data_IF_702246597093
#
_entry.id   IF_702246597093
#
_cell.length_a   1.000
_cell.length_b   1.000
_cell.length_c   1.000
_cell.angle_alpha   90.00
_cell.angle_beta   90.00
_cell.angle_gamma   90.00
#
_symmetry.space_group_name_H-M   'P 1'
#
loop_
_entity.id
_entity.type
_entity.pdbx_description
1 polymer ?
#
# COMPACT_ATOMS: atom_id res chain seq x y z
N UNK A 1 15.76 11.22 -36.70
CA UNK A 1 15.56 10.29 -35.59
C UNK A 1 16.43 11.43 -34.04
N UNK A 2 15.44 11.05 -32.96
CA UNK A 2 15.75 12.08 -31.73
C UNK A 2 15.06 11.17 -30.98
N UNK A 3 15.84 10.26 -29.99
CA UNK A 3 15.49 9.31 -28.57
C UNK A 3 14.63 10.24 -27.74
N UNK A 4 13.44 10.12 -27.57
CA UNK A 4 12.44 10.14 -26.54
C UNK A 4 13.28 9.97 -25.17
N UNK A 5 13.68 10.88 -24.54
CA UNK A 5 14.44 10.36 -23.20
C UNK A 5 13.00 10.43 -22.77
N UNK A 6 13.17 8.96 -22.07
CA UNK A 6 11.73 8.83 -20.87
C UNK A 6 12.00 9.38 -19.77
N UNK A 7 10.80 10.28 -19.29
CA UNK A 7 10.61 11.07 -18.20
C UNK A 7 10.28 10.26 -17.32
N UNK A 8 10.75 9.10 -16.42
CA UNK A 8 11.06 8.42 -15.46
C UNK A 8 11.46 9.33 -14.42
N UNK A 9 10.74 9.18 -13.08
CA UNK A 9 11.02 9.90 -12.14
C UNK A 9 12.68 9.41 -11.87
N UNK A 10 13.16 10.43 -10.87
CA UNK A 10 14.41 10.39 -10.87
C UNK A 10 15.41 9.22 -10.32
N UNK A 11 15.83 8.75 -10.88
CA UNK A 11 17.18 7.56 -10.50
C UNK A 11 17.51 8.01 -8.81
N UNK A 12 17.09 8.05 -7.45
CA UNK A 12 17.04 8.22 -6.41
C UNK A 12 15.68 8.69 -5.83
N UNK A 13 14.63 8.31 -5.68
CA UNK A 13 13.39 8.74 -4.77
C UNK A 13 12.88 7.53 -4.81
N UNK A 14 13.26 6.49 -5.50
CA UNK A 14 12.50 5.38 -5.18
C UNK A 14 12.70 4.53 -3.96
N UNK A 15 11.52 3.98 -3.12
CA UNK A 15 11.24 3.46 -2.10
C UNK A 15 12.44 2.35 -1.99
N UNK A 16 13.17 1.97 -0.93
CA UNK A 16 14.72 1.20 -0.76
C UNK A 16 14.43 0.82 0.48
N UNK A 17 14.98 -0.48 1.09
CA UNK A 17 15.45 -1.05 2.35
C UNK A 17 16.01 -0.22 3.92
N UNK A 18 16.95 0.59 3.00
CA UNK A 18 17.33 1.89 3.83
C UNK A 18 16.77 3.03 4.25
N UNK A 19 15.55 3.62 2.94
CA UNK A 19 14.14 4.47 3.17
C UNK A 19 13.46 3.98 4.09
N UNK A 20 13.18 2.49 3.98
CA UNK A 20 12.07 1.73 4.76
C UNK A 20 12.43 1.76 5.94
N UNK A 21 13.74 1.59 6.35
CA UNK A 21 13.80 1.31 7.79
C UNK A 21 13.62 2.77 8.39
N UNK A 22 13.98 3.62 7.88
CA UNK A 22 14.04 4.93 8.22
C UNK A 22 12.84 5.68 8.45
N UNK A 23 12.17 5.29 7.60
CA UNK A 23 10.61 5.44 7.92
C UNK A 23 9.98 5.00 9.14
N UNK A 24 10.25 3.23 9.11
CA UNK A 24 9.20 2.69 10.29
C UNK A 24 9.74 3.26 11.31
N UNK A 25 10.94 3.44 11.86
CA UNK A 25 11.91 4.28 12.88
C UNK A 25 11.11 5.53 12.98
N UNK A 26 11.18 6.37 11.89
CA UNK A 26 10.65 7.54 12.09
C UNK A 26 8.95 7.62 12.60
N UNK A 27 8.41 6.56 12.10
CA UNK A 27 6.70 6.85 11.66
C UNK A 27 6.31 6.22 12.90
N UNK A 28 7.02 4.99 13.38
CA UNK A 28 6.17 3.94 14.11
C UNK A 28 6.67 4.07 16.00
N UNK A 29 8.04 4.37 15.68
CA UNK A 29 9.03 4.46 16.57
C UNK A 29 9.11 3.12 17.54
N UNK A 30 9.47 3.56 18.67
CA UNK A 30 10.13 1.79 19.69
C UNK A 30 8.73 1.45 20.27
N UNK A 31 9.06 0.06 21.09
CA UNK A 31 7.96 0.07 21.11
C UNK A 31 7.35 0.13 22.11
N UNK A 32 5.83 0.05 21.90
CA UNK A 32 4.77 0.74 23.00
C UNK A 32 4.95 -0.63 23.76
N UNK A 33 3.53 0.05 24.98
CA UNK A 33 3.20 -1.36 25.67
C UNK A 33 1.58 -2.15 25.41
N UNK A 34 1.74 -2.33 23.91
CA UNK A 34 0.44 -2.94 23.33
C UNK A 34 1.76 -3.87 22.27
N UNK A 35 1.03 -4.82 21.79
CA UNK A 35 1.56 -5.70 20.86
C UNK A 35 0.86 -5.59 19.16
N UNK A 36 1.51 -5.05 18.35
CA UNK A 36 1.50 -4.30 17.07
C UNK A 36 1.62 -5.30 15.93
N UNK A 37 0.70 -5.08 14.79
CA UNK A 37 0.54 -5.88 13.58
C UNK A 37 0.58 -4.65 12.32
N UNK A 38 1.60 -5.28 11.63
CA UNK A 38 1.64 -4.27 10.36
C UNK A 38 1.30 -5.16 8.98
N UNK A 39 0.01 -5.10 8.61
CA UNK A 39 -0.39 -5.34 7.51
C UNK A 39 0.35 -4.40 6.08
N UNK A 40 0.86 -5.56 5.25
CA UNK A 40 1.15 -4.49 3.99
C UNK A 40 1.54 -5.58 2.68
N UNK A 41 1.72 -5.41 1.05
CA UNK A 41 1.87 -6.02 0.27
C UNK A 41 3.59 -6.61 0.35
N UNK A 42 3.62 -7.52 -0.66
CA UNK A 42 4.94 -8.25 -0.90
C UNK A 42 5.60 -7.41 -1.58
N UNK A 43 5.86 -6.10 -1.61
CA UNK A 43 7.03 -4.91 -2.07
C UNK A 43 8.49 -5.48 -1.73
N UNK A 44 9.19 -4.98 -2.86
CA UNK A 44 10.82 -6.03 -2.44
C UNK A 44 11.39 -5.87 -1.14
N UNK A 45 10.98 -4.32 -1.04
CA UNK A 45 11.94 -4.07 0.48
C UNK A 45 11.11 -3.65 1.59
N UNK A 46 9.61 -4.34 1.38
CA UNK A 46 8.96 -4.56 2.81
C UNK A 46 9.77 -6.18 3.43
N UNK A 47 9.76 -6.91 2.20
CA UNK A 47 10.30 -8.64 2.70
C UNK A 47 11.13 -8.71 2.89
N UNK A 48 12.63 -7.68 3.04
CA UNK A 48 13.52 -7.70 2.78
C UNK A 48 14.31 -8.20 4.20
N UNK A 49 15.56 -8.63 4.43
CA UNK A 49 16.56 -9.07 5.71
C UNK A 49 16.96 -8.02 6.52
N UNK A 50 16.71 -6.80 6.15
CA UNK A 50 17.04 -5.74 6.79
C UNK A 50 16.00 -4.89 7.02
N UNK A 51 14.66 -5.00 6.43
CA UNK A 51 13.46 -4.74 6.81
C UNK A 51 12.86 -5.65 8.09
N UNK A 52 13.29 -6.60 8.02
CA UNK A 52 12.47 -8.04 9.07
C UNK A 52 13.56 -7.79 10.17
N UNK A 53 14.63 -7.37 10.10
CA UNK A 53 15.47 -7.15 11.56
C UNK A 53 14.79 -5.81 11.93
N UNK A 54 14.98 -4.94 11.49
CA UNK A 54 14.45 -3.72 11.81
C UNK A 54 12.92 -3.36 12.97
N UNK A 55 11.91 -4.49 11.60
CA UNK A 55 10.80 -5.03 12.85
C UNK A 55 10.36 -5.38 13.88
N UNK A 56 11.86 -6.60 14.18
CA UNK A 56 11.91 -7.58 14.84
C UNK A 56 12.67 -6.38 16.18
N UNK A 57 13.32 -5.39 16.32
CA UNK A 57 14.20 -4.86 17.02
C UNK A 57 12.86 -3.16 17.17
N UNK A 58 11.82 -3.09 16.74
CA UNK A 58 10.89 -2.20 16.78
C UNK A 58 9.58 -3.34 18.06
N UNK A 59 9.39 -4.24 17.36
CA UNK A 59 8.79 -5.23 17.69
C UNK A 59 7.21 -5.46 17.23
N UNK A 60 7.06 -5.47 16.10
CA UNK A 60 6.59 -5.48 15.10
C UNK A 60 6.13 -6.71 14.51
N UNK A 61 5.05 -7.07 15.09
CA UNK A 61 4.55 -8.32 14.06
C UNK A 61 4.09 -8.45 12.70
N UNK A 62 4.31 -8.54 11.72
CA UNK A 62 3.90 -8.59 10.27
C UNK A 62 2.89 -9.50 9.87
N UNK A 63 2.06 -9.07 8.62
CA UNK A 63 1.46 -10.22 7.75
C UNK A 63 1.70 -9.28 6.12
N UNK A 64 2.05 -10.42 5.43
CA UNK A 64 2.52 -9.92 4.01
C UNK A 64 1.31 -10.18 3.23
N UNK A 65 1.03 -9.28 2.81
CA UNK A 65 -0.51 -9.37 1.44
C UNK A 65 0.48 -9.88 0.28
N UNK A 66 0.36 -11.45 -0.39
CA UNK A 66 0.19 -11.96 -1.38
C UNK A 66 0.09 -10.95 -2.56
N UNK A 67 0.82 -11.02 -3.95
CA UNK A 67 0.72 -10.48 -5.15
C UNK A 67 -0.72 -10.84 -5.65
N UNK A 68 -1.40 -9.76 -6.02
CA UNK A 68 -3.17 -9.96 -6.68
C UNK A 68 -4.13 -9.88 -5.20
N UNK A 69 -3.75 -9.51 -4.36
CA UNK A 69 -4.30 -9.86 -3.04
C UNK A 69 -4.57 -8.65 -2.35
N UNK A 70 -4.01 -7.47 -2.24
CA UNK A 70 -4.25 -6.34 -2.08
C UNK A 70 -5.87 -5.62 -2.00
N UNK A 71 -6.65 -5.78 -3.58
CA UNK A 71 -7.85 -5.13 -3.47
C UNK A 71 -8.80 -6.41 -2.52
N UNK A 72 -8.50 -7.19 -1.94
CA UNK A 72 -9.02 -7.86 -1.35
C UNK A 72 -8.84 -7.81 0.59
N UNK A 73 -7.71 -7.61 0.78
CA UNK A 73 -7.18 -7.68 1.93
C UNK A 73 -6.27 -6.37 2.15
N UNK A 74 -6.65 -5.91 1.52
CA UNK A 74 -5.55 -4.63 2.11
C UNK A 74 -6.27 -3.19 2.32
N UNK A 75 -6.53 -2.93 3.70
CA UNK A 75 -7.63 -1.65 4.25
C UNK A 75 -7.62 -0.41 3.27
N UNK A 76 -6.48 0.15 3.05
CA UNK A 76 -6.41 1.07 2.18
C UNK A 76 -6.89 0.92 0.77
N UNK A 77 -6.49 -0.05 -0.11
CA UNK A 77 -7.03 -0.09 -1.67
C UNK A 77 -8.59 -0.78 -1.72
N UNK A 78 -8.99 -1.61 -0.47
CA UNK A 78 -10.58 -1.68 -0.50
C UNK A 78 -11.21 -0.50 -0.02
N UNK A 79 -11.26 0.09 0.99
CA UNK A 79 -11.78 1.27 1.34
C UNK A 79 -11.49 2.49 1.25
N UNK A 80 -10.42 3.41 1.15
CA UNK A 80 -10.46 4.20 1.59
C UNK A 80 -9.10 5.51 0.63
N UNK A 81 -8.49 4.59 -0.15
CA UNK A 81 -7.47 4.64 -1.15
C UNK A 81 -8.51 5.32 -2.01
N UNK A 82 -9.11 4.65 -3.24
CA UNK A 82 -10.30 5.40 -3.73
C UNK A 82 -10.69 7.18 -3.20
N UNK A 83 -11.47 7.19 -2.47
CA UNK A 83 -11.86 8.20 -2.01
C UNK A 83 -10.82 9.46 -1.92
N UNK A 84 -9.07 9.24 -0.84
CA UNK A 84 -8.26 9.96 -0.91
C UNK A 84 -7.97 10.26 -2.33
N UNK A 85 -7.37 9.97 -3.34
CA UNK A 85 -6.96 9.62 -4.59
C UNK A 85 -8.11 10.89 -4.98
N UNK A 86 -9.21 10.33 -5.03
CA UNK A 86 -10.34 11.40 -5.96
C UNK A 86 -10.45 12.34 -5.66
N UNK A 87 -10.49 12.77 -4.10
CA UNK A 87 -9.93 14.43 -3.67
C UNK A 87 -8.89 14.91 -4.02
N UNK A 88 -7.78 14.82 -3.97
CA UNK A 88 -6.90 15.31 -4.64
C UNK A 88 -6.83 15.89 -5.97
N UNK A 89 -7.48 14.26 -6.85
CA UNK A 89 -7.97 14.43 -8.25
C UNK A 89 -8.82 15.65 -8.22
N UNK A 90 -9.63 16.08 -7.51
CA UNK A 90 -10.66 17.32 -7.46
C UNK A 90 -10.03 18.56 -7.14
N UNK A 91 -9.02 18.35 -6.56
CA UNK A 91 -8.37 19.84 -5.91
C UNK A 91 -7.35 20.32 -6.74
N UNK A 92 -6.74 18.96 -7.93
CA UNK A 92 -5.72 19.07 -8.86
C UNK A 92 -6.86 19.76 -10.12
N UNK A 93 -7.96 19.56 -10.19
CA UNK A 93 -9.09 19.79 -11.20
C UNK A 93 -9.71 21.22 -11.24
N UNK A 94 -9.92 21.32 -9.89
CA UNK A 94 -10.60 22.94 -9.96
C UNK A 94 -9.02 23.97 -9.70
N UNK A 95 -8.04 23.59 -8.81
CA UNK A 95 -6.73 24.39 -9.27
C UNK A 95 -5.97 24.77 -11.17
N UNK A 96 -6.48 22.98 -11.87
CA UNK A 96 -6.64 23.41 -12.94
C UNK A 96 -7.76 24.06 -13.67
N UNK A 97 -8.99 24.88 -13.15
CA UNK A 97 -9.36 25.20 -13.58
C UNK A 97 -9.36 27.00 -12.99
N UNK A 98 -8.87 27.33 -12.46
CA UNK A 98 -8.12 28.90 -11.73
C UNK A 98 -7.32 29.69 -13.05
N UNK A 99 -8.25 30.89 -12.84
CA UNK A 99 -7.62 31.62 -13.74
C UNK A 99 -6.29 31.96 -14.09
N UNK A 100 -5.64 32.04 -12.56
CA UNK A 100 -4.20 32.87 -12.37
C UNK A 100 -2.95 31.65 -12.83
N UNK A 101 -3.03 30.86 -13.72
CA UNK A 101 -2.27 30.09 -13.74
C UNK A 101 -0.69 30.52 -14.78
N UNK A 102 0.29 29.95 -14.43
CA UNK A 102 1.32 30.13 -14.72
C UNK A 102 1.95 29.39 -16.20
N UNK A 103 2.27 29.32 -17.40
CA UNK A 103 2.38 28.80 -17.99
C UNK A 103 4.37 28.88 -18.15
N UNK A 104 4.35 27.95 -19.10
CA UNK A 104 5.76 27.55 -19.80
C UNK A 104 6.13 28.09 -21.15
N UNK A 105 7.07 28.56 -21.35
CA UNK A 105 7.44 28.90 -22.66
C UNK A 105 6.97 28.30 -23.86
N UNK A 106 6.71 26.90 -23.79
CA UNK A 106 5.92 26.43 -24.59
C UNK A 106 4.50 26.10 -24.61
N UNK A 107 3.63 26.72 -23.97
CA UNK A 107 2.22 26.70 -23.74
C UNK A 107 1.56 25.63 -23.29
N UNK A 108 2.83 24.96 -22.19
CA UNK A 108 2.21 24.09 -21.36
C UNK A 108 1.63 24.95 -19.95
N UNK A 109 0.58 24.83 -19.45
CA UNK A 109 0.58 24.52 -17.60
C UNK A 109 1.79 24.40 -16.51
N UNK A 110 2.42 25.51 -15.99
CA UNK A 110 3.14 24.64 -15.28
C UNK A 110 2.60 23.67 -13.82
N UNK A 111 3.38 22.80 -13.53
CA UNK A 111 2.77 22.52 -12.80
C UNK A 111 2.27 23.07 -11.49
N UNK A 112 1.34 22.56 -10.21
CA UNK A 112 1.35 22.95 -9.00
C UNK A 112 2.88 22.85 -8.16
N UNK A 113 2.99 24.02 -7.49
CA UNK A 113 4.22 24.19 -6.62
C UNK A 113 4.10 22.88 -5.50
N UNK A 114 5.04 22.60 -4.81
CA UNK A 114 4.99 20.97 -4.34
C UNK A 114 4.20 21.44 -2.82
N UNK A 115 4.34 22.79 -1.97
CA UNK A 115 3.43 23.14 -1.12
C UNK A 115 1.71 23.04 -1.57
N UNK A 116 1.43 23.35 -2.62
CA UNK A 116 0.25 23.54 -3.36
C UNK A 116 -0.36 21.90 -2.95
N UNK A 117 0.56 21.03 -3.39
CA UNK A 117 0.32 19.71 -3.89
C UNK A 117 -0.17 18.72 -2.21
N UNK A 118 0.98 18.95 -1.21
CA UNK A 118 0.78 18.65 0.08
C UNK A 118 -0.39 19.35 1.17
N UNK A 119 -0.76 20.47 0.43
CA UNK A 119 -1.94 21.43 1.14
C UNK A 119 -2.96 19.65 0.47
N UNK A 120 -3.10 19.60 -0.77
CA UNK A 120 -4.05 18.52 -1.41
C UNK A 120 -4.32 17.36 -0.40
N UNK A 121 -2.84 16.69 -0.40
CA UNK A 121 -2.83 15.69 0.12
C UNK A 121 -3.31 15.78 2.21
N UNK A 122 -3.19 16.86 2.76
CA UNK A 122 -3.38 17.07 3.87
C UNK A 122 -5.07 17.16 3.99
N UNK A 123 -5.85 17.77 2.96
CA UNK A 123 -7.11 17.94 3.13
C UNK A 123 -7.71 17.12 2.67
N UNK A 124 -6.99 16.05 1.49
CA UNK A 124 -7.82 14.38 1.67
C UNK A 124 -7.65 13.64 2.38
N UNK A 125 -6.50 14.04 3.47
CA UNK A 125 -6.46 13.04 4.39
C UNK A 125 -7.39 13.34 5.58
N UNK A 126 -7.50 14.97 5.69
CA UNK A 126 -8.67 15.51 6.83
C UNK A 126 -10.07 14.88 6.12
N UNK A 127 -10.44 14.59 5.39
CA UNK A 127 -11.57 13.96 4.55
C UNK A 127 -12.03 12.96 4.62
N UNK A 128 -10.80 11.85 5.27
CA UNK A 128 -11.25 10.86 5.54
C UNK A 128 -11.28 10.44 7.65
N UNK A 129 -12.38 9.77 7.62
CA UNK A 129 -13.41 9.58 8.79
C UNK A 129 -12.56 8.81 9.61
N UNK A 130 -12.03 8.46 10.81
CA UNK A 130 -11.80 7.30 11.62
C UNK A 130 -12.48 6.63 11.44
N UNK A 131 -13.98 6.70 11.45
CA UNK A 131 -14.48 5.78 11.32
C UNK A 131 -14.61 4.67 10.19
N UNK A 132 -14.46 5.29 9.43
CA UNK A 132 -14.48 4.96 7.61
C UNK A 132 -12.73 3.85 7.67
N UNK A 133 -12.02 4.63 8.13
CA UNK A 133 -10.45 3.55 8.69
C UNK A 133 -10.58 2.52 9.44
N UNK A 134 -11.54 2.30 10.54
CA UNK A 134 -11.74 1.20 11.44
C UNK A 134 -12.23 0.66 10.88
N UNK A 135 -13.44 0.82 10.03
CA UNK A 135 -14.66 -0.02 9.37
C UNK A 135 -13.50 -1.09 8.33
N UNK A 136 -12.52 0.01 7.44
CA UNK A 136 -11.71 -0.82 6.53
C UNK A 136 -11.12 -2.02 6.97
N UNK A 137 -10.07 -2.26 8.43
CA UNK A 137 -9.93 -3.06 8.91
C UNK A 137 -11.25 -4.37 9.21
N UNK A 138 -11.71 -4.26 9.34
CA UNK A 138 -12.89 -5.20 9.61
C UNK A 138 -13.28 -5.71 8.51
N UNK A 139 -13.42 -5.02 7.41
CA UNK A 139 -13.84 -5.40 5.90
C UNK A 139 -12.82 -5.93 5.19
N UNK A 140 -11.49 -6.16 5.70
CA UNK A 140 -10.55 -6.55 4.94
C UNK A 140 -10.12 -8.26 5.92
N UNK A 141 -10.97 -8.48 7.24
CA UNK A 141 -9.97 -9.43 7.77
C UNK A 141 -9.47 -9.63 8.73
N UNK A 142 -9.01 -8.03 8.98
CA UNK A 142 -7.65 -7.87 9.94
C UNK A 142 -7.99 -7.89 11.34
N UNK A 143 -9.04 -6.88 11.78
CA UNK A 143 -9.43 -6.74 13.18
C UNK A 143 -10.40 -7.21 13.83
N UNK A 144 -11.11 -8.56 12.77
CA UNK A 144 -12.05 -9.27 13.35
C UNK A 144 -12.16 -10.05 14.16
N UNK A 145 -12.90 -10.31 14.89
CA UNK A 145 -12.87 -12.12 15.79
C UNK A 145 -12.43 -13.04 15.25
N UNK A 146 -11.58 -13.84 15.82
CA UNK A 146 -11.08 -15.04 15.18
C UNK A 146 -12.19 -16.22 15.56
N UNK A 147 -13.24 -16.21 16.45
CA UNK A 147 -13.69 -17.23 16.39
C UNK A 147 -14.56 -16.95 15.11
N UNK A 148 -14.51 -16.26 14.24
CA UNK A 148 -15.52 -16.33 12.78
C UNK A 148 -16.53 -15.41 12.85
N UNK A 149 -17.11 -15.24 14.36
CA UNK A 149 -18.74 -14.26 14.68
C UNK A 149 -18.29 -12.93 13.54
N UNK A 150 -17.71 -12.21 13.40
CA UNK A 150 -17.24 -10.79 12.26
C UNK A 150 -17.26 -11.47 10.62
N UNK A 151 -16.72 -12.77 10.42
CA UNK A 151 -16.56 -13.15 8.94
C UNK A 151 -17.66 -12.50 7.74
N UNK A 152 -18.76 -12.36 8.60
CA UNK A 152 -19.68 -11.70 7.64
C UNK A 152 -19.66 -9.95 7.08
N UNK A 153 -18.84 -9.46 7.94
CA UNK A 153 -18.00 -8.19 7.65
C UNK A 153 -17.37 -7.94 6.53
N UNK A 154 -16.51 -9.14 6.23
CA UNK A 154 -15.07 -9.15 5.32
C UNK A 154 -15.67 -8.94 4.06
N UNK A 155 -15.38 -8.15 2.98
CA UNK A 155 -16.23 -8.04 1.82
C UNK A 155 -16.13 -8.83 1.03
N UNK A 156 -14.96 -9.63 0.50
CA UNK A 156 -15.00 -10.75 -0.27
C UNK A 156 -15.42 -12.37 0.02
N UNK A 157 -15.85 -12.16 0.99
CA UNK A 157 -16.90 -13.49 1.60
C UNK A 157 -17.91 -12.80 1.84
N UNK A 158 -18.58 -11.74 1.41
CA UNK A 158 -19.74 -11.58 1.47
C UNK A 158 -20.72 -12.14 0.40
N UNK A 159 -22.07 -12.76 0.18
CA UNK A 159 -22.57 -13.04 -0.91
C UNK A 159 -22.47 -12.76 -2.39
N UNK A 160 -22.48 -12.11 -2.19
CA UNK A 160 -22.21 -10.34 -3.14
C UNK A 160 -20.47 -10.55 -3.58
N UNK A 161 -19.98 -10.97 -2.83
CA UNK A 161 -18.48 -10.63 -2.82
C UNK A 161 -17.39 -11.08 -4.12
N UNK A 162 -16.38 -11.17 -3.96
CA UNK A 162 -15.58 -11.90 -4.88
C UNK A 162 -15.49 -13.52 -4.51
N UNK A 163 -15.49 -13.58 -3.25
CA UNK A 163 -15.24 -14.97 -3.26
C UNK A 163 -16.44 -15.56 -1.84
N UNK A 164 -17.48 -15.82 -2.63
CA UNK A 164 -18.99 -15.59 -1.54
C UNK A 164 -18.98 -17.36 -0.66
N UNK A 165 -18.30 -18.09 -1.03
CA UNK A 165 -18.29 -19.48 -0.97
C UNK A 165 -16.53 -19.79 0.32
N UNK A 166 -16.12 -18.46 0.40
CA UNK A 166 -14.91 -18.69 1.13
C UNK A 166 -15.14 -18.73 2.92
N UNK A 167 -16.72 -18.64 3.02
CA UNK A 167 -17.08 -18.30 4.75
C UNK A 167 -17.32 -20.02 4.98
N UNK A 168 -17.21 -21.17 3.77
CA UNK A 168 -17.50 -22.66 4.04
C UNK A 168 -15.83 -23.20 4.20
N UNK A 169 -14.92 -22.41 3.24
CA UNK A 169 -13.13 -22.81 3.56
C UNK A 169 -12.49 -22.80 5.18
N UNK A 170 -13.33 -21.68 5.67
CA UNK A 170 -12.75 -21.47 6.74
C UNK A 170 -12.42 -22.63 8.33
N UNK A 171 -13.19 -23.75 7.33
CA UNK A 171 -12.97 -24.96 8.43
C UNK A 171 -11.94 -26.16 7.68
N UNK A 172 -10.71 -25.37 6.62
CA UNK A 172 -9.82 -25.91 5.79
C UNK A 172 -8.83 -25.79 7.03
N UNK A 173 -7.81 -26.67 8.04
CA UNK A 173 -6.43 -26.61 8.25
C UNK A 173 -5.80 -25.98 7.23
N UNK A 174 -5.35 -24.75 7.64
CA UNK A 174 -4.53 -23.78 7.00
C UNK A 174 -3.28 -24.66 6.96
N UNK A 175 -2.85 -24.84 6.27
CA UNK A 175 -1.28 -25.56 6.29
C UNK A 175 -0.54 -23.98 6.27
N UNK A 176 0.32 -23.53 7.23
CA UNK A 176 1.38 -22.71 7.20
C UNK A 176 2.45 -23.20 6.57
N UNK A 177 2.41 -22.85 5.43
CA UNK A 177 3.98 -23.91 4.99
C UNK A 177 5.13 -23.37 5.84
N UNK A 178 6.30 -24.13 6.37
CA UNK A 178 7.25 -24.00 7.06
C UNK A 178 8.26 -22.32 6.59
N UNK A 179 8.32 -21.69 7.42
CA UNK A 179 9.52 -20.72 6.51
C UNK A 179 10.60 -21.69 5.84
N UNK A 180 10.86 -21.80 4.73
CA UNK A 180 12.17 -21.96 4.25
C UNK A 180 13.41 -21.49 4.54
N UNK A 181 14.07 -22.36 5.21
CA UNK A 181 15.43 -22.09 5.61
C UNK A 181 16.57 -21.09 4.89
N UNK A 182 17.18 -20.17 5.04
CA UNK A 182 17.79 -19.22 5.22
C UNK A 182 18.49 -19.30 3.71
N UNK A 183 19.29 -20.50 2.90
CA UNK A 183 20.32 -21.14 2.40
C UNK A 183 19.74 -21.34 0.82
N UNK A 184 18.48 -21.40 0.60
CA UNK A 184 17.85 -21.57 -0.98
C UNK A 184 18.26 -20.36 -1.48
N UNK A 185 18.78 -19.97 -2.31
CA UNK A 185 19.37 -18.87 -3.15
C UNK A 185 18.73 -19.46 -4.77
N UNK A 186 17.29 -19.29 -4.32
CA UNK A 186 16.26 -20.41 -5.58
C UNK A 186 16.30 -18.72 -6.24
N UNK A 187 17.49 -18.65 -7.38
CA UNK A 187 16.96 -18.14 -8.52
C UNK A 187 15.65 -18.18 -9.00
N UNK A 188 15.08 -17.49 -8.80
CA UNK A 188 13.61 -17.58 -9.43
C UNK A 188 13.92 -17.11 -10.95
N UNK A 189 13.59 -16.89 -11.52
CA UNK A 189 13.69 -16.31 -13.20
C UNK A 189 12.76 -15.39 -13.34
N UNK A 190 12.45 -14.57 -12.81
CA UNK A 190 11.68 -13.33 -13.09
C UNK A 190 12.48 -12.53 -14.36
N UNK A 191 12.15 -12.89 -15.43
CA UNK A 191 12.77 -11.94 -16.06
C UNK A 191 12.21 -10.35 -15.93
N UNK A 192 13.49 -9.33 -15.96
CA UNK A 192 12.80 -8.20 -16.05
C UNK A 192 12.41 -7.64 -16.80
N UNK A 193 11.09 -6.64 -16.84
CA UNK A 193 10.86 -5.85 -17.96
C UNK A 193 11.59 -5.52 -19.03
N UNK A 194 13.03 -5.29 -19.01
CA UNK A 194 14.10 -5.13 -20.00
C UNK A 194 14.16 -6.18 -20.60
N UNK A 195 13.95 -7.44 -20.20
CA UNK A 195 14.34 -9.03 -20.89
C UNK A 195 13.31 -9.43 -21.94
N UNK A 196 12.06 -8.59 -22.08
CA UNK A 196 10.75 -8.56 -23.32
C UNK A 196 10.95 -8.05 -24.31
N UNK A 197 12.04 -6.89 -24.18
CA UNK A 197 12.62 -6.05 -25.28
C UNK A 197 13.44 -6.64 -26.40
N UNK A 198 13.41 -7.92 -26.58
CA UNK A 198 14.35 -7.92 -27.71
C UNK A 198 13.36 -8.57 -28.95
#
# INVERSE_FOLDING_TARGET
MGARKSRTWHQGHALNDGRQTQYLEATIGPKMFSNRLLVWDSFRCHISAQTKATLKQLGLHTAVVPGGCTGFVQAPDVSWNMPFKQHIQREYNNWMLAADREWTVKGNPRAPGMEVYLGWISNAWDSLTREAIQKSFKTCGITNNPDGSEDHLIHCLRPDGSIPLGQELSDVEVIVPEEPDEDEDVNNGYKSDEDIAQ
#
